data_IF_498608956815
#
_entry.id   IF_498608956815
#
_cell.length_a   1.000
_cell.length_b   1.000
_cell.length_c   1.000
_cell.angle_alpha   90.00
_cell.angle_beta   90.00
_cell.angle_gamma   90.00
#
_symmetry.space_group_name_H-M   'P 1'
#
loop_
_entity.id
_entity.type
_entity.pdbx_description
1 polymer ?
#
# COMPACT_ATOMS: atom_id res chain seq x y z
N UNK A 1 5.51 20.34 -15.65
CA UNK A 1 4.23 19.77 -16.01
C UNK A 1 4.14 18.67 -15.99
N UNK A 2 3.29 17.63 -15.55
CA UNK A 2 3.24 16.11 -15.44
C UNK A 2 2.98 15.91 -16.77
N UNK A 3 3.98 14.74 -17.14
CA UNK A 3 4.57 14.04 -18.38
C UNK A 3 3.44 13.22 -18.88
N UNK A 4 2.19 14.01 -19.56
CA UNK A 4 0.67 13.90 -20.60
C UNK A 4 1.30 13.52 -21.37
N UNK A 5 2.45 13.29 -21.77
CA UNK A 5 2.73 12.59 -23.39
C UNK A 5 3.71 11.19 -22.84
N UNK A 6 3.83 10.97 -21.32
CA UNK A 6 4.72 9.65 -21.23
C UNK A 6 3.50 8.46 -22.32
N UNK A 7 4.59 7.23 -22.69
CA UNK A 7 3.15 6.14 -23.16
C UNK A 7 2.45 5.52 -21.58
N UNK A 8 3.53 5.41 -20.55
CA UNK A 8 2.63 5.27 -19.39
C UNK A 8 1.55 5.65 -19.16
N UNK A 9 1.90 7.21 -19.11
CA UNK A 9 0.57 7.87 -18.44
C UNK A 9 -0.25 7.97 -19.67
N UNK A 10 -0.21 7.85 -20.74
CA UNK A 10 -1.45 7.54 -21.65
C UNK A 10 -1.93 6.25 -21.27
N UNK A 11 -1.40 4.94 -21.58
CA UNK A 11 -2.05 4.16 -20.64
C UNK A 11 -2.88 3.76 -19.78
N UNK A 12 -2.23 4.82 -18.42
CA UNK A 12 -3.22 4.93 -17.35
C UNK A 12 -4.43 5.68 -17.51
N UNK A 13 -4.44 6.95 -18.39
CA UNK A 13 -5.52 7.41 -18.35
C UNK A 13 -6.58 6.74 -19.30
N UNK A 14 -6.35 5.65 -20.17
CA UNK A 14 -7.07 4.86 -20.49
C UNK A 14 -7.67 3.59 -19.92
N UNK A 15 -6.68 2.93 -19.22
CA UNK A 15 -7.18 1.95 -18.18
C UNK A 15 -8.23 2.53 -17.50
N UNK A 16 -7.65 3.77 -16.75
CA UNK A 16 -8.71 4.66 -15.66
C UNK A 16 -10.19 5.13 -16.19
N UNK A 17 -9.90 5.61 -17.56
CA UNK A 17 -11.16 5.77 -18.04
C UNK A 17 -11.93 4.36 -18.45
N UNK A 18 -11.81 3.60 -18.38
CA UNK A 18 -12.22 2.25 -18.41
C UNK A 18 -12.58 1.59 -17.09
N UNK A 19 -11.97 2.46 -16.29
CA UNK A 19 -12.36 2.02 -14.93
C UNK A 19 -13.82 2.12 -14.52
N UNK A 20 -13.87 3.62 -14.96
CA UNK A 20 -15.27 4.52 -14.44
C UNK A 20 -16.63 3.78 -14.81
N UNK A 21 -16.14 2.86 -15.89
CA UNK A 21 -17.57 2.38 -16.59
C UNK A 21 -17.96 0.81 -15.73
N UNK A 22 -17.12 0.32 -14.63
CA UNK A 22 -16.66 -0.37 -13.74
C UNK A 22 -16.90 0.01 -12.20
N UNK A 23 -17.44 1.37 -12.19
CA UNK A 23 -17.37 1.68 -10.74
C UNK A 23 -16.13 1.71 -9.47
N UNK A 24 -14.99 2.11 -10.62
CA UNK A 24 -13.30 2.45 -10.14
C UNK A 24 -12.98 0.81 -9.55
N UNK A 25 -13.61 -0.20 -9.77
CA UNK A 25 -13.06 -1.25 -9.81
C UNK A 25 -12.11 -1.89 -10.14
N UNK A 26 -10.88 -2.06 -9.90
CA UNK A 26 -9.49 -2.39 -10.68
C UNK A 26 -9.73 -3.94 -11.13
N UNK A 27 -10.35 -4.84 -10.24
CA UNK A 27 -10.40 -6.38 -10.79
C UNK A 27 -11.43 -6.36 -11.52
N UNK A 28 -12.59 -5.80 -12.26
CA UNK A 28 -13.14 -5.90 -12.92
C UNK A 28 -13.07 -5.72 -14.27
N UNK A 29 -11.91 -4.05 -13.79
CA UNK A 29 -11.27 -3.42 -15.34
C UNK A 29 -10.02 -4.45 -15.94
N UNK A 30 -9.11 -5.15 -15.00
CA UNK A 30 -8.57 -6.08 -15.43
C UNK A 30 -8.84 -6.87 -15.90
N UNK A 31 -9.93 -7.94 -15.84
CA UNK A 31 -10.25 -9.15 -16.17
C UNK A 31 -10.98 -8.55 -17.68
N UNK A 32 -11.80 -7.16 -17.60
CA UNK A 32 -12.14 -7.19 -19.32
C UNK A 32 -11.21 -6.71 -19.81
N UNK A 33 -10.04 -5.77 -19.75
CA UNK A 33 -9.06 -5.90 -20.32
C UNK A 33 -8.08 -7.02 -20.88
N UNK A 34 -7.88 -7.84 -20.08
CA UNK A 34 -7.18 -9.11 -20.13
C UNK A 34 -8.24 -10.39 -21.26
N UNK A 35 -9.89 -10.20 -21.47
CA UNK A 35 -10.50 -10.89 -22.09
C UNK A 35 -10.26 -9.84 -23.81
N UNK A 36 -10.12 -8.65 -23.70
CA UNK A 36 -10.33 -8.21 -24.79
C UNK A 36 -8.45 -8.39 -25.37
N UNK A 37 -7.33 -8.13 -24.71
CA UNK A 37 -5.98 -8.38 -25.14
C UNK A 37 -5.95 -10.18 -25.73
N UNK A 38 -6.78 -11.17 -24.48
CA UNK A 38 -6.69 -12.65 -25.07
C UNK A 38 -7.84 -12.50 -26.55
N UNK A 39 -9.12 -12.18 -26.87
CA UNK A 39 -9.52 -12.46 -27.40
C UNK A 39 -9.83 -11.72 -29.07
N UNK A 40 -9.38 -10.36 -28.87
CA UNK A 40 -9.42 -9.18 -29.58
C UNK A 40 -8.20 -8.78 -29.65
N UNK A 41 -6.87 -9.06 -29.32
CA UNK A 41 -5.32 -8.67 -29.66
C UNK A 41 -5.67 -7.32 -29.19
N UNK A 42 -6.47 -6.45 -28.27
CA UNK A 42 -6.32 -5.19 -27.73
C UNK A 42 -5.00 -5.07 -27.65
N UNK A 43 -4.67 -3.73 -27.80
CA UNK A 43 -3.45 -3.11 -27.09
C UNK A 43 -3.39 -1.48 -26.94
N UNK A 44 -2.74 -0.66 -25.96
CA UNK A 44 -3.03 0.31 -25.19
C UNK A 44 -2.32 0.82 -26.56
N UNK A 45 -1.44 0.38 -27.32
CA UNK A 45 -0.39 0.89 -28.69
C UNK A 45 -1.25 1.35 -30.07
N UNK A 46 -2.12 0.88 -29.47
CA UNK A 46 -3.41 0.99 -31.21
C UNK A 46 -3.74 2.29 -31.37
N UNK A 47 -3.39 3.03 -30.33
CA UNK A 47 -3.50 4.50 -30.47
C UNK A 47 -4.94 4.73 -29.98
N UNK A 48 -5.71 6.24 -29.64
CA UNK A 48 -6.93 6.63 -29.00
C UNK A 48 -7.61 6.51 -30.45
N UNK A 49 -7.30 7.31 -31.63
CA UNK A 49 -8.76 7.16 -32.82
C UNK A 49 -8.96 5.87 -32.71
N UNK A 50 -8.14 4.43 -32.58
CA UNK A 50 -8.54 3.10 -32.83
C UNK A 50 -9.36 2.47 -31.40
N UNK A 51 -8.58 3.16 -30.37
CA UNK A 51 -9.18 2.51 -29.22
C UNK A 51 -10.50 3.13 -28.47
N UNK A 52 -10.47 4.51 -29.56
CA UNK A 52 -12.07 4.83 -28.38
C UNK A 52 -13.34 4.37 -29.41
N UNK A 53 -13.57 3.91 -30.98
CA UNK A 53 -14.33 3.26 -31.50
C UNK A 53 -14.95 1.68 -30.55
N UNK A 54 -13.47 1.16 -30.72
CA UNK A 54 -13.54 -0.58 -30.27
C UNK A 54 -13.92 -0.32 -28.84
N UNK A 55 -13.50 0.14 -27.75
CA UNK A 55 -13.76 0.32 -26.29
C UNK A 55 -15.44 0.89 -26.19
N UNK A 56 -15.97 1.92 -26.79
CA UNK A 56 -17.08 2.08 -26.61
C UNK A 56 -17.77 0.90 -27.16
N UNK A 57 -17.96 0.32 -28.39
CA UNK A 57 -18.14 -0.89 -28.56
C UNK A 57 -18.81 -1.88 -27.92
N UNK A 58 -17.42 -2.17 -27.15
CA UNK A 58 -17.09 -3.25 -25.95
C UNK A 58 -18.13 -3.23 -25.07
N UNK A 59 -18.20 -1.56 -24.71
CA UNK A 59 -18.40 -1.23 -23.40
C UNK A 59 -19.99 -0.90 -23.33
N UNK A 60 -20.32 -1.16 -24.30
CA UNK A 60 -22.15 -0.71 -25.25
C UNK A 60 -22.51 0.78 -25.00
N UNK A 61 -21.34 1.57 -25.02
CA UNK A 61 -21.65 3.27 -25.01
C UNK A 61 -21.35 4.14 -25.82
N UNK A 62 -21.72 5.08 -26.21
CA UNK A 62 -21.86 5.68 -27.66
C UNK A 62 -20.43 6.44 -27.57
N UNK A 63 -19.82 6.64 -28.52
CA UNK A 63 -18.28 7.39 -28.43
C UNK A 63 -17.77 8.65 -27.90
N UNK A 64 -18.96 9.43 -28.08
CA UNK A 64 -19.06 10.86 -27.39
C UNK A 64 -18.89 11.07 -26.08
N UNK A 65 -19.29 10.07 -25.57
CA UNK A 65 -19.48 9.44 -23.99
C UNK A 65 -17.99 9.37 -23.04
N UNK A 66 -17.65 8.18 -23.99
CA UNK A 66 -16.23 7.44 -23.43
C UNK A 66 -15.58 8.88 -24.22
N UNK A 67 -15.27 9.22 -24.71
CA UNK A 67 -14.44 10.66 -25.10
C UNK A 67 -14.68 11.06 -23.64
N UNK A 68 -15.73 11.84 -23.97
CA UNK A 68 -16.12 12.83 -22.87
C UNK A 68 -15.08 12.73 -21.54
N UNK A 69 -15.50 11.19 -21.07
CA UNK A 69 -14.70 10.71 -19.76
C UNK A 69 -13.24 10.67 -20.14
N UNK A 70 -12.44 9.96 -21.36
CA UNK A 70 -11.23 10.44 -21.41
C UNK A 70 -10.76 11.82 -21.02
N UNK A 71 -11.38 12.79 -21.54
CA UNK A 71 -10.72 14.30 -21.67
C UNK A 71 -10.69 14.38 -19.84
N UNK A 72 -12.01 14.31 -19.29
CA UNK A 72 -12.35 14.12 -17.58
C UNK A 72 -10.90 13.97 -17.28
N UNK A 73 -11.22 12.26 -17.62
CA UNK A 73 -9.51 11.45 -16.38
C UNK A 73 -8.05 12.01 -17.16
N UNK A 74 -8.05 12.63 -18.55
CA UNK A 74 -6.33 13.36 -18.94
C UNK A 74 -6.45 14.70 -17.89
N UNK A 75 -7.30 15.41 -17.55
CA UNK A 75 -8.06 16.62 -17.32
C UNK A 75 -7.72 16.55 -15.70
N UNK A 76 -7.47 15.47 -14.98
CA UNK A 76 -7.46 15.46 -13.28
C UNK A 76 -5.46 14.72 -13.79
N UNK A 77 -5.17 14.25 -14.64
CA UNK A 77 -3.87 13.76 -14.68
C UNK A 77 -3.15 15.35 -15.04
N UNK A 78 -3.82 15.91 -15.27
CA UNK A 78 -2.75 17.20 -16.24
C UNK A 78 -2.38 18.29 -14.61
N UNK A 79 -3.25 18.06 -13.80
CA UNK A 79 -3.14 18.70 -12.31
C UNK A 79 -2.04 17.93 -11.12
N UNK A 80 -1.63 16.72 -11.45
CA UNK A 80 -0.43 16.42 -11.08
C UNK A 80 0.86 17.29 -10.85
N UNK A 81 1.20 17.27 -9.98
CA UNK A 81 2.82 17.66 -9.59
C UNK A 81 3.90 16.89 -10.43
N UNK A 82 4.97 17.98 -10.97
CA UNK A 82 5.93 16.92 -11.75
C UNK A 82 6.69 15.79 -10.68
N UNK A 83 6.77 16.19 -9.64
CA UNK A 83 7.04 15.17 -8.53
C UNK A 83 6.31 13.86 -8.45
N UNK A 84 5.15 13.84 -9.09
CA UNK A 84 4.64 12.49 -9.05
C UNK A 84 4.86 11.62 -10.04
N UNK A 85 5.58 10.42 -9.91
CA UNK A 85 5.76 9.37 -10.30
C UNK A 85 5.23 8.25 -10.68
N UNK A 86 4.58 8.17 -12.03
CA UNK A 86 3.73 6.74 -12.16
C UNK A 86 4.02 5.62 -12.25
N UNK A 87 4.10 4.42 -11.78
CA UNK A 87 5.03 3.37 -12.41
C UNK A 87 3.72 2.29 -12.49
N UNK A 88 4.29 1.70 -13.53
CA UNK A 88 3.02 0.07 -14.07
C UNK A 88 3.78 -0.80 -13.75
N UNK A 89 2.52 -1.64 -13.27
CA UNK A 89 2.81 -3.49 -13.17
C UNK A 89 3.51 -3.52 -13.88
N UNK A 90 5.20 -4.57 -13.81
CA UNK A 90 6.43 -5.12 -14.35
C UNK A 90 7.06 -4.16 -14.81
N UNK A 91 7.14 -2.54 -14.65
CA UNK A 91 8.30 -1.92 -13.92
C UNK A 91 9.21 -1.82 -13.32
N UNK A 92 10.69 -2.01 -13.46
CA UNK A 92 11.48 -2.00 -12.39
C UNK A 92 11.72 -1.48 -10.99
N UNK A 93 10.62 -0.35 -11.13
CA UNK A 93 10.69 0.36 -9.46
C UNK A 93 9.45 -0.23 -9.19
N UNK A 94 8.46 -0.97 -9.64
CA UNK A 94 7.26 -1.75 -9.26
C UNK A 94 7.48 -2.43 -8.09
N UNK A 95 7.20 -2.65 -7.20
CA UNK A 95 7.06 -3.33 -5.62
C UNK A 95 7.51 -4.94 -6.31
N UNK A 96 8.11 -5.27 -6.26
CA UNK A 96 8.46 -6.66 -6.61
C UNK A 96 8.00 -7.57 -5.64
N UNK A 97 7.40 -7.50 -4.20
CA UNK A 97 6.74 -8.36 -3.53
C UNK A 97 4.66 -8.25 -3.93
N UNK A 98 4.41 -7.03 -4.14
CA UNK A 98 3.07 -6.41 -4.44
C UNK A 98 3.35 -7.17 -5.59
N UNK A 99 3.73 -7.29 -6.96
CA UNK A 99 3.26 -7.98 -8.34
C UNK A 99 3.30 -9.23 -7.98
N UNK A 100 3.62 -10.02 -6.94
CA UNK A 100 3.47 -11.25 -6.82
C UNK A 100 2.21 -11.54 -5.72
N UNK A 101 1.48 -10.38 -5.92
CA UNK A 101 0.15 -10.90 -4.82
C UNK A 101 -1.35 -10.99 -5.79
N UNK A 102 -2.45 -11.62 -5.83
CA UNK A 102 -3.56 -11.45 -6.15
C UNK A 102 -3.90 -9.58 -6.03
N UNK A 103 -4.81 -9.39 -7.08
CA UNK A 103 -5.38 -8.07 -6.93
C UNK A 103 -5.04 -6.52 -6.89
N UNK A 104 -3.26 -7.43 -7.67
CA UNK A 104 -1.97 -6.23 -7.42
C UNK A 104 -3.07 -4.88 -8.70
N UNK A 105 -2.83 -3.19 -8.07
CA UNK A 105 -3.18 -2.38 -8.64
C UNK A 105 -2.23 -2.46 -9.82
N UNK A 106 -2.55 -2.41 -11.27
CA UNK A 106 -2.22 -1.85 -12.44
C UNK A 106 -0.77 -0.82 -12.48
N UNK A 107 -1.30 0.36 -11.57
CA UNK A 107 -0.75 1.80 -11.65
C UNK A 107 -0.79 1.89 -10.14
N UNK A 108 0.65 2.19 -10.06
CA UNK A 108 0.80 3.30 -8.36
C UNK A 108 1.12 4.79 -8.93
N UNK A 109 0.74 5.39 -8.10
CA UNK A 109 1.39 6.60 -8.02
C UNK A 109 2.44 6.91 -6.45
N UNK A 110 3.70 7.43 -7.07
CA UNK A 110 4.48 7.79 -6.05
C UNK A 110 4.67 8.94 -5.82
N UNK A 111 4.98 9.40 -4.51
CA UNK A 111 5.62 10.89 -4.62
C UNK A 111 7.00 10.92 -3.33
N UNK A 112 8.11 11.23 -3.69
CA UNK A 112 9.23 11.10 -2.83
C UNK A 112 10.22 9.80 -3.28
N UNK A 113 10.90 9.43 -2.17
CA UNK A 113 11.89 8.21 -2.38
C UNK A 113 11.28 7.33 -2.91
N UNK A 114 11.25 6.70 -4.23
CA UNK A 114 10.77 5.80 -5.37
C UNK A 114 11.54 3.99 -4.98
N UNK A 115 12.78 4.20 -4.28
CA UNK A 115 13.68 3.51 -3.91
C UNK A 115 13.10 2.80 -2.81
N UNK A 116 12.57 3.35 -2.21
CA UNK A 116 11.76 2.64 -0.93
C UNK A 116 10.84 1.14 -1.02
N UNK A 117 10.56 1.17 -2.07
CA UNK A 117 9.08 0.67 -2.71
C UNK A 117 9.46 -1.11 -2.65
N UNK A 118 11.21 -0.89 -2.93
CA UNK A 118 11.82 -2.45 -2.92
C UNK A 118 12.63 -3.09 -1.97
N UNK A 119 12.68 -1.94 -1.01
CA UNK A 119 13.14 -2.13 0.48
C UNK A 119 12.89 -2.75 0.87
N UNK A 120 13.25 -3.64 2.60
CA UNK A 120 12.57 -4.51 3.08
C UNK A 120 11.55 -3.32 4.15
N UNK A 121 10.46 -3.60 3.86
CA UNK A 121 9.49 -3.34 4.85
C UNK A 121 8.38 -3.69 5.73
N UNK A 122 8.53 -3.86 6.77
CA UNK A 122 7.09 -4.03 8.03
C UNK A 122 6.02 -2.85 8.06
N UNK A 123 5.12 -3.24 7.68
CA UNK A 123 3.63 -2.63 8.53
C UNK A 123 3.11 -2.55 9.71
N UNK A 124 3.85 -1.30 10.29
CA UNK A 124 2.83 -1.35 11.60
C UNK A 124 1.63 -0.64 11.89
N UNK A 125 0.75 -1.13 12.23
CA UNK A 125 -0.96 -0.94 12.06
C UNK A 125 -1.68 -0.65 13.36
N UNK A 126 -2.45 -0.07 13.72
CA UNK A 126 -3.23 -0.10 14.77
C UNK A 126 -4.71 0.93 14.98
N UNK A 127 -4.87 0.55 16.28
CA UNK A 127 -6.22 1.57 16.55
C UNK A 127 -5.80 2.74 16.18
N UNK A 128 -7.35 3.93 15.82
CA UNK A 128 -6.97 5.01 15.29
C UNK A 128 -7.10 5.51 16.43
N UNK A 129 -7.94 5.41 17.59
CA UNK A 129 -7.68 5.86 19.67
C UNK A 129 -7.01 4.54 19.69
N UNK A 130 -5.82 4.96 19.75
CA UNK A 130 -4.96 4.06 20.67
C UNK A 130 -4.47 4.17 22.04
N UNK A 131 -4.64 3.49 22.77
CA UNK A 131 -3.78 3.86 24.43
C UNK A 131 -2.51 4.59 24.19
N UNK A 132 -2.58 5.04 25.48
CA UNK A 132 -0.71 5.80 25.57
C UNK A 132 -0.12 4.72 25.75
N UNK A 133 -0.55 3.96 26.10
CA UNK A 133 0.92 2.64 26.37
C UNK A 133 1.18 2.14 25.17
N UNK A 134 0.03 1.71 23.96
CA UNK A 134 0.46 1.26 22.89
C UNK A 134 1.13 2.24 21.72
N UNK A 135 0.35 3.34 22.05
CA UNK A 135 1.48 4.50 21.46
C UNK A 135 3.13 4.44 21.43
N UNK A 136 3.21 4.27 22.88
CA UNK A 136 4.78 3.95 23.66
C UNK A 136 5.28 2.66 23.04
N UNK A 137 4.76 1.44 23.37
CA UNK A 137 5.48 0.37 22.56
C UNK A 137 5.32 0.32 21.19
N UNK A 138 4.39 1.17 20.29
CA UNK A 138 4.87 1.43 18.95
C UNK A 138 5.74 2.15 18.78
N UNK A 139 6.04 3.74 19.22
CA UNK A 139 7.79 3.82 18.96
C UNK A 139 8.81 3.03 19.37
N UNK A 140 9.12 2.29 20.84
CA UNK A 140 9.72 1.65 20.78
C UNK A 140 10.34 1.11 19.36
N UNK A 141 8.83 0.36 19.14
CA UNK A 141 9.22 -0.88 18.18
C UNK A 141 9.69 -0.29 16.88
N UNK A 142 9.43 0.92 16.54
CA UNK A 142 9.72 1.31 14.87
C UNK A 142 11.49 1.75 15.34
N UNK A 143 11.65 2.70 16.40
CA UNK A 143 12.87 2.66 16.70
C UNK A 143 13.80 1.44 16.69
N UNK A 144 13.61 0.60 17.07
CA UNK A 144 14.09 -0.80 16.79
C UNK A 144 14.22 -1.17 15.48
N UNK A 145 13.15 -1.46 14.80
CA UNK A 145 13.31 -1.74 13.47
C UNK A 145 13.96 -0.74 12.58
N UNK A 146 14.23 0.68 12.72
CA UNK A 146 14.94 1.68 12.27
C UNK A 146 16.28 1.25 12.38
N UNK A 147 16.38 0.93 13.45
CA UNK A 147 18.20 0.69 14.01
C UNK A 147 18.42 -0.67 13.28
N UNK A 148 17.85 -1.27 12.31
CA UNK A 148 18.25 -2.57 11.51
C UNK A 148 17.83 -2.12 10.10
N UNK A 149 18.01 -0.92 9.75
CA UNK A 149 17.80 -0.66 8.31
C UNK A 149 16.33 -0.69 7.94
N UNK A 150 15.07 -1.61 8.75
CA UNK A 150 13.76 -1.59 8.24
C UNK A 150 13.26 -0.43 7.90
N UNK A 151 12.50 -0.68 6.53
CA UNK A 151 11.47 0.87 6.83
C UNK A 151 10.41 0.11 6.98
N UNK A 152 9.24 1.51 8.17
CA UNK A 152 8.29 0.99 8.62
C UNK A 152 7.06 1.89 7.16
N UNK A 153 5.80 0.67 6.84
CA UNK A 153 4.80 1.28 6.47
C UNK A 153 3.37 1.57 7.36
N UNK A 154 2.74 2.35 7.23
CA UNK A 154 1.28 2.18 7.49
C UNK A 154 0.32 3.40 6.74
N UNK A 155 -0.62 3.48 7.18
CA UNK A 155 -1.70 4.14 6.07
C UNK A 155 -2.13 5.64 5.95
N UNK A 156 -1.36 6.23 7.47
CA UNK A 156 -1.20 7.52 7.72
C UNK A 156 -3.20 7.47 8.18
N UNK A 157 -3.40 6.79 9.00
CA UNK A 157 -4.63 7.23 10.11
C UNK A 157 -3.75 7.82 11.11
N UNK A 158 -5.25 8.37 12.00
CA UNK A 158 -4.66 8.91 13.37
C UNK A 158 -4.19 7.48 14.22
N UNK A 159 -3.47 7.55 15.12
CA UNK A 159 -3.32 6.83 15.93
C UNK A 159 -2.01 5.91 15.59
N UNK A 160 -1.86 4.92 15.94
CA UNK A 160 -1.19 4.01 15.63
C UNK A 160 0.12 4.34 14.52
N UNK A 161 -0.81 4.57 13.11
CA UNK A 161 -0.20 4.95 11.86
C UNK A 161 0.67 6.30 11.80
N UNK A 162 0.10 6.87 12.59
CA UNK A 162 0.56 8.38 13.01
C UNK A 162 1.88 8.52 14.00
N UNK A 163 2.03 7.54 15.17
CA UNK A 163 2.68 7.13 15.98
C UNK A 163 4.34 6.78 15.14
N UNK A 164 3.54 5.91 14.38
CA UNK A 164 4.74 4.80 13.49
C UNK A 164 5.52 5.86 12.27
N UNK A 165 4.82 6.48 11.71
CA UNK A 165 5.50 7.53 10.83
C UNK A 165 6.15 8.64 11.53
N UNK A 166 5.64 9.14 12.29
CA UNK A 166 6.66 10.40 13.39
C UNK A 166 7.37 9.85 13.92
N UNK A 167 7.83 8.20 14.42
CA UNK A 167 8.59 8.26 14.98
C UNK A 167 9.44 7.66 14.26
N UNK A 168 9.20 7.13 13.25
CA UNK A 168 9.96 7.37 11.81
C UNK A 168 11.31 8.08 11.40
N UNK A 169 10.19 9.59 11.22
CA UNK A 169 10.90 10.51 10.66
C UNK A 169 11.82 11.13 11.56
N UNK A 170 11.21 11.21 13.07
CA UNK A 170 12.13 11.73 14.08
C UNK A 170 13.67 11.33 14.64
N UNK A 171 13.41 10.19 14.17
CA UNK A 171 14.73 8.61 14.07
C UNK A 171 15.44 8.89 13.02
N UNK A 172 15.40 9.87 12.32
CA UNK A 172 16.52 9.62 11.17
C UNK A 172 15.59 8.21 9.71
N UNK A 173 14.76 7.43 10.77
CA UNK A 173 14.41 6.46 10.08
C UNK A 173 13.63 6.75 8.14
N UNK A 174 13.63 5.54 7.41
CA UNK A 174 12.70 5.88 6.64
C UNK A 174 11.24 4.98 6.52
N UNK A 175 10.24 5.66 5.84
CA UNK A 175 8.70 5.49 6.01
C UNK A 175 8.35 5.38 4.93
N UNK A 176 6.98 4.75 4.43
CA UNK A 176 6.23 4.79 3.39
C UNK A 176 4.63 4.54 3.89
N UNK A 177 4.08 6.10 3.14
CA UNK A 177 2.61 6.13 3.60
C UNK A 177 1.60 5.71 2.38
N UNK A 178 1.62 4.15 2.70
CA UNK A 178 0.51 3.98 1.96
C UNK A 178 -1.12 4.76 2.16
N UNK A 179 -1.86 5.36 0.85
CA UNK A 179 -2.40 6.08 0.93
C UNK A 179 -4.19 5.89 0.62
N UNK A 180 -5.27 6.15 1.43
CA UNK A 180 -6.61 5.79 0.14
C UNK A 180 -7.19 6.49 0.00
N UNK A 181 -6.51 7.54 -0.45
CA UNK A 181 -6.77 9.05 -1.50
C UNK A 181 -6.12 9.35 -2.92
N UNK A 182 -6.60 9.81 -3.72
CA UNK A 182 -5.66 10.11 -4.72
C UNK A 182 -4.22 10.89 -4.17
N UNK A 183 -3.32 10.71 -4.73
CA UNK A 183 -1.98 11.43 -4.38
C UNK A 183 -1.65 12.91 -3.90
N UNK A 184 -2.23 13.23 -4.57
CA UNK A 184 -2.74 15.10 -4.27
C UNK A 184 -3.66 15.62 -3.33
N UNK A 185 -4.19 14.44 -2.83
CA UNK A 185 -5.26 14.93 -1.77
C UNK A 185 -4.83 14.66 0.12
N UNK A 186 -4.98 15.15 0.61
CA UNK A 186 -4.36 14.94 2.10
C UNK A 186 -5.83 14.34 2.91
N UNK A 187 -5.38 13.36 3.66
CA UNK A 187 -6.77 12.80 4.45
C UNK A 187 -6.15 11.56 5.45
N UNK A 188 -6.39 11.67 6.94
CA UNK A 188 -7.04 12.65 7.51
C UNK A 188 -6.06 14.12 7.30
N UNK A 189 -7.21 15.01 7.38
CA UNK A 189 -6.55 16.64 7.26
C UNK A 189 -5.55 17.22 8.07
N UNK A 190 -5.72 16.19 9.40
CA UNK A 190 -4.98 16.61 10.91
C UNK A 190 -3.31 15.79 10.24
N UNK A 191 -3.13 14.92 9.43
CA UNK A 191 -2.09 14.39 9.20
C UNK A 191 -1.56 14.82 7.43
N UNK A 192 -1.99 16.30 7.75
CA UNK A 192 -1.42 16.93 6.58
C UNK A 192 0.24 17.21 6.35
N UNK A 193 0.67 17.71 7.21
CA UNK A 193 1.97 18.02 7.41
C UNK A 193 2.93 16.84 7.57
N UNK A 194 2.56 15.88 8.40
CA UNK A 194 2.74 14.44 8.03
C UNK A 194 2.96 14.27 6.74
N UNK A 195 1.89 14.12 5.95
CA UNK A 195 2.16 13.35 4.66
C UNK A 195 3.40 14.32 3.88
N UNK A 196 3.80 15.60 3.99
CA UNK A 196 4.41 16.37 3.12
C UNK A 196 5.64 15.89 3.95
N UNK A 197 6.11 15.95 5.21
CA UNK A 197 7.09 15.51 5.80
C UNK A 197 7.47 14.28 5.24
N UNK A 198 6.91 13.10 4.92
CA UNK A 198 6.54 11.88 3.95
C UNK A 198 6.79 11.48 2.98
N UNK A 199 6.67 13.12 2.15
CA UNK A 199 6.65 13.35 0.55
C UNK A 199 8.06 13.79 0.14
N UNK A 200 8.71 14.27 1.40
CA UNK A 200 10.27 15.07 1.12
C UNK A 200 11.53 14.04 1.88
N UNK A 201 10.50 13.39 2.52
CA UNK A 201 11.96 12.14 3.69
C UNK A 201 11.76 11.04 3.37
N UNK A 202 10.39 10.64 3.04
CA UNK A 202 9.86 9.36 2.93
C UNK A 202 9.69 8.70 1.45
N UNK A 203 8.15 8.00 1.56
CA UNK A 203 7.93 7.42 0.38
C UNK A 203 6.09 7.35 0.64
N UNK A 204 5.18 8.73 -0.21
CA UNK A 204 3.80 8.21 -0.31
C UNK A 204 3.71 7.49 -1.23
N UNK A 205 2.41 6.77 -1.24
CA UNK A 205 2.14 5.46 -2.25
C UNK A 205 0.25 5.87 -2.73
N UNK A 206 0.56 5.93 -3.63
CA UNK A 206 -1.36 5.55 -4.14
C UNK A 206 -1.44 5.29 -4.86
N UNK A 207 -2.90 3.65 -5.06
CA UNK A 207 -3.45 3.59 -6.17
C UNK A 207 -4.60 4.13 -6.65
N UNK A 208 -4.99 4.96 -6.10
CA UNK A 208 -6.42 5.72 -6.38
C UNK A 208 -6.36 6.92 -7.64
N UNK A 209 -6.05 6.77 -8.62
CA UNK A 209 -6.23 7.77 -9.44
C UNK A 209 -6.52 9.22 -9.39
N UNK A 210 -6.09 10.25 -10.24
CA UNK A 210 -6.44 11.92 -9.47
C UNK A 210 -8.25 12.39 -9.75
N UNK A 211 -8.86 11.15 -10.60
CA UNK A 211 -10.17 11.80 -11.16
C UNK A 211 -11.25 10.92 -10.06
N UNK A 212 -10.65 10.09 -9.36
CA UNK A 212 -11.91 9.12 -8.49
C UNK A 212 -12.14 10.17 -7.19
N UNK A 213 -13.21 10.31 -7.08
CA UNK A 213 -13.74 10.79 -5.08
C UNK A 213 -13.17 9.64 -3.74
N UNK A 214 -13.27 10.31 -3.43
CA UNK A 214 -12.72 8.99 -2.56
C UNK A 214 -13.97 8.54 -1.35
N UNK A 215 -13.88 7.59 -1.69
CA UNK A 215 -14.65 6.59 -1.23
C UNK A 215 -14.16 5.33 0.20
N UNK A 216 -15.19 5.45 0.64
CA UNK A 216 -15.32 4.55 1.93
C UNK A 216 -14.45 3.34 1.64
N UNK A 217 -14.95 2.30 0.42
CA UNK A 217 -14.05 1.04 0.30
C UNK A 217 -12.35 1.59 -0.09
N UNK A 218 -12.10 2.36 -0.81
CA UNK A 218 -10.64 2.99 -0.84
C UNK A 218 -9.66 2.40 0.60
N UNK A 219 -10.00 2.86 1.53
CA UNK A 219 -9.37 2.50 2.50
C UNK A 219 -9.13 0.82 3.11
N UNK A 220 -9.80 -0.07 3.22
CA UNK A 220 -9.70 -1.75 3.05
C UNK A 220 -8.75 -2.00 1.59
N UNK A 221 -9.34 -1.74 0.33
CA UNK A 221 -8.72 -1.90 -0.59
C UNK A 221 -7.36 -1.54 -0.76
N UNK A 222 -6.84 0.01 -0.29
CA UNK A 222 -5.77 0.32 0.11
C UNK A 222 -4.92 -0.66 0.89
N UNK A 223 -5.30 -1.25 1.76
CA UNK A 223 -4.53 -2.30 3.44
C UNK A 223 -4.32 -3.24 1.99
N UNK A 224 -4.60 -4.08 1.10
CA UNK A 224 -4.25 -4.93 0.20
C UNK A 224 -2.65 -4.61 -0.13
N UNK A 225 -2.81 -3.45 -1.13
CA UNK A 225 -1.48 -2.63 -1.47
C UNK A 225 -0.10 -2.32 -0.44
N UNK A 226 -0.89 -2.02 0.96
CA UNK A 226 -0.03 -1.91 2.19
C UNK A 226 0.41 -3.15 2.55
N UNK A 227 -0.17 -4.13 2.78
CA UNK A 227 0.55 -5.75 3.02
C UNK A 227 1.32 -6.04 1.84
N UNK A 228 1.14 -5.97 0.61
CA UNK A 228 1.87 -6.37 -0.39
C UNK A 228 3.24 -5.52 -0.72
N UNK A 229 3.17 -4.52 -0.05
CA UNK A 229 4.26 -4.31 -0.45
C UNK A 229 5.32 -4.10 0.95
N UNK A 230 4.85 -5.35 2.10
CA UNK A 230 5.48 -5.60 3.36
C UNK A 230 5.56 -6.90 3.13
N UNK A 231 7.43 -7.25 4.23
CA UNK A 231 7.47 -8.46 4.50
C UNK A 231 6.30 -9.17 5.47
N UNK A 232 5.79 -8.25 6.93
CA UNK A 232 4.58 -8.82 7.45
C UNK A 232 4.03 -7.65 8.09
N UNK A 233 3.02 -7.96 8.56
CA UNK A 233 1.95 -6.72 9.14
C UNK A 233 1.84 -6.82 10.85
N UNK A 234 2.86 -5.76 11.66
CA UNK A 234 2.10 -6.03 13.08
C UNK A 234 0.90 -5.10 13.52
N UNK A 235 0.41 -5.78 14.27
CA UNK A 235 -0.64 -5.50 14.55
C UNK A 235 -0.86 -4.91 16.19
N UNK A 236 -0.61 -3.38 16.52
CA UNK A 236 -0.22 -2.83 18.07
C UNK A 236 -0.93 -2.87 18.57
N UNK A 237 -2.67 -2.71 18.44
CA UNK A 237 -4.09 -2.15 19.06
C UNK A 237 -4.90 -2.59 17.97
N UNK A 238 -6.03 -3.07 18.40
CA UNK A 238 -6.88 -3.14 17.83
C UNK A 238 -8.60 -3.40 18.55
N UNK A 239 -9.06 -2.74 18.45
CA UNK A 239 -10.74 -3.64 18.95
C UNK A 239 -11.41 -4.55 17.91
N UNK A 240 -12.26 -4.84 18.09
CA UNK A 240 -13.15 -5.99 17.46
C UNK A 240 -13.29 -5.90 15.72
N UNK A 241 -13.66 -4.61 15.47
CA UNK A 241 -14.50 -4.13 14.19
C UNK A 241 -13.04 -3.13 13.74
N UNK A 242 -12.39 -3.21 14.12
CA UNK A 242 -11.19 -2.23 13.89
C UNK A 242 -10.94 -2.46 12.06
N UNK A 243 -10.04 -1.38 11.21
CA UNK A 243 -9.65 -1.85 10.37
C UNK A 243 -8.15 -2.25 10.20
N UNK A 244 -7.62 -2.42 11.15
CA UNK A 244 -5.93 -2.98 11.77
C UNK A 244 -6.33 -4.70 11.01
N UNK A 245 -7.50 -5.25 11.46
CA UNK A 245 -7.62 -6.60 11.45
C UNK A 245 -8.00 -6.93 9.86
N UNK A 246 -8.68 -5.89 8.72
CA UNK A 246 -8.54 -5.88 7.72
C UNK A 246 -7.06 -5.89 7.04
N UNK A 247 -5.84 -5.36 7.66
CA UNK A 247 -4.58 -5.55 7.07
C UNK A 247 -4.12 -6.34 7.05
N UNK A 248 -4.65 -7.37 8.62
CA UNK A 248 -4.13 -9.09 8.86
C UNK A 248 -5.01 -9.46 7.73
N UNK A 249 -6.32 -9.78 7.64
CA UNK A 249 -6.62 -10.83 6.62
C UNK A 249 -5.86 -10.45 5.12
N UNK A 250 -5.54 -9.49 4.26
CA UNK A 250 -5.39 -9.28 3.50
C UNK A 250 -3.52 -9.91 3.52
N UNK A 251 -3.22 -9.41 4.70
CA UNK A 251 -1.39 -10.17 5.27
C UNK A 251 -1.55 -11.49 4.53
N UNK A 252 -2.42 -12.51 5.67
CA UNK A 252 -2.71 -13.36 5.73
C UNK A 252 -3.00 -14.36 4.06
N UNK A 253 -3.90 -13.71 3.59
CA UNK A 253 -4.48 -14.18 2.00
C UNK A 253 -3.30 -14.02 1.19
N UNK A 254 -2.34 -12.83 1.62
CA UNK A 254 -1.16 -12.47 0.23
C UNK A 254 0.47 -13.73 1.02
N UNK A 255 0.03 -14.19 1.94
CA UNK A 255 1.00 -15.31 2.22
C UNK A 255 2.12 -14.56 3.50
N UNK A 256 1.80 -12.93 4.00
CA UNK A 256 2.09 -12.29 4.71
C UNK A 256 2.16 -12.51 5.93
N UNK A 257 3.35 -12.53 7.10
CA UNK A 257 3.36 -12.84 8.68
C UNK A 257 2.41 -11.62 9.39
N UNK A 258 1.57 -12.28 10.19
CA UNK A 258 0.81 -11.19 10.74
C UNK A 258 1.49 -11.58 12.43
N UNK A 259 1.92 -10.59 13.13
CA UNK A 259 2.76 -10.37 14.34
C UNK A 259 1.57 -9.53 15.28
N UNK A 260 1.35 -10.14 16.87
CA UNK A 260 0.58 -9.55 17.51
C UNK A 260 1.21 -9.66 18.54
N UNK A 261 1.30 -8.45 19.78
CA UNK A 261 2.23 -8.45 20.51
C UNK A 261 1.28 -9.11 21.34
N UNK A 262 2.49 -10.13 22.38
CA UNK A 262 1.80 -10.99 23.69
C UNK A 262 0.51 -10.23 24.95
N UNK A 263 0.76 -9.56 24.87
CA UNK A 263 -0.30 -8.08 25.64
C UNK A 263 -1.71 -8.12 25.58
N UNK A 264 -1.21 -7.99 23.89
CA UNK A 264 -2.89 -8.15 23.26
C UNK A 264 -3.85 -9.57 23.27
N UNK A 265 -2.83 -10.78 23.24
CA UNK A 265 -3.15 -12.16 23.32
C UNK A 265 -3.42 -12.79 24.92
N UNK A 266 -2.81 -11.62 25.78
CA UNK A 266 -3.40 -12.01 27.69
C UNK A 266 -4.68 -11.37 27.66
N UNK A 267 -5.02 -10.12 26.77
CA UNK A 267 -5.88 -9.68 27.19
C UNK A 267 -7.41 -10.17 27.27
N UNK A 268 -7.74 -10.44 27.72
CA UNK A 268 -9.32 -11.57 28.25
C UNK A 268 -10.55 -10.44 27.47
N UNK A 269 -10.30 -8.93 27.54
CA UNK A 269 -11.47 -8.27 27.27
C UNK A 269 -11.56 -8.13 25.25
N UNK A 270 -10.81 -8.82 25.15
CA UNK A 270 -10.84 -8.73 23.51
C UNK A 270 -10.53 -10.14 22.86
N UNK A 271 -11.53 -10.44 21.30
CA UNK A 271 -11.19 -11.99 21.27
C UNK A 271 -10.54 -12.41 19.78
N UNK A 272 -10.25 -11.28 19.29
CA UNK A 272 -9.50 -11.18 17.75
C UNK A 272 -8.05 -12.06 17.78
N UNK A 273 -7.56 -11.54 18.81
CA UNK A 273 -5.92 -12.21 19.34
C UNK A 273 -5.89 -13.83 18.86
N UNK A 274 -6.70 -14.33 19.83
CA UNK A 274 -6.91 -15.85 19.50
C UNK A 274 -7.24 -16.39 18.43
N UNK A 275 -8.40 -15.40 17.58
CA UNK A 275 -8.85 -15.75 16.19
C UNK A 275 -7.45 -15.57 15.68
N UNK A 276 -7.00 -14.88 15.30
CA UNK A 276 -5.88 -14.56 14.50
C UNK A 276 -4.48 -15.22 14.53
N UNK A 277 -4.34 -15.74 15.78
CA UNK A 277 -3.14 -16.81 15.85
C UNK A 277 -3.98 -18.21 15.00
N UNK A 278 -5.34 -18.25 15.62
CA UNK A 278 -5.12 -20.01 14.96
C UNK A 278 -5.37 -19.24 13.29
N UNK A 279 -5.84 -18.53 12.87
CA UNK A 279 -5.78 -18.10 11.21
C UNK A 279 -3.98 -18.11 11.02
N UNK A 280 -3.04 -18.60 11.63
CA UNK A 280 -1.64 -18.51 11.51
C UNK A 280 -0.73 -16.96 11.59
N UNK A 281 -1.22 -16.24 12.34
CA UNK A 281 -0.83 -15.24 13.07
C UNK A 281 0.41 -15.64 14.23
N UNK A 282 1.55 -15.24 14.56
CA UNK A 282 2.20 -15.11 15.33
C UNK A 282 2.37 -14.19 16.26
N UNK A 283 2.28 -15.12 17.23
CA UNK A 283 2.65 -14.01 18.86
C UNK A 283 4.29 -13.66 19.07
N UNK A 284 4.31 -12.42 19.34
CA UNK A 284 5.68 -11.99 19.84
C UNK A 284 5.70 -11.47 21.64
N UNK A 285 6.62 -11.30 22.28
CA UNK A 285 7.12 -10.87 23.06
C UNK A 285 8.24 -9.81 23.45
N UNK A 286 9.10 -9.73 22.15
CA UNK A 286 10.17 -9.09 22.25
C UNK A 286 10.54 -8.51 20.68
N UNK A 287 11.34 -7.83 20.53
CA UNK A 287 12.10 -7.37 19.21
C UNK A 287 12.68 -8.63 18.50
N UNK A 288 13.57 -9.21 19.32
CA UNK A 288 14.56 -10.80 19.14
C UNK A 288 13.09 -11.66 18.07
N UNK A 289 12.26 -11.80 18.84
CA UNK A 289 11.26 -12.54 18.18
C UNK A 289 10.27 -12.15 17.04
N UNK A 290 10.27 -11.00 16.95
CA UNK A 290 9.82 -10.23 15.60
C UNK A 290 11.25 -10.12 14.39
N UNK A 291 12.14 -10.01 14.81
CA UNK A 291 13.65 -10.32 13.83
C UNK A 291 13.48 -11.52 13.41
N UNK A 292 13.60 -12.84 14.23
CA UNK A 292 13.56 -14.37 13.87
C UNK A 292 12.82 -14.41 12.76
N UNK A 293 10.98 -14.03 13.12
CA UNK A 293 10.22 -14.43 12.31
C UNK A 293 10.47 -13.34 10.76
N UNK A 294 11.07 -12.24 11.00
CA UNK A 294 11.19 -11.73 9.57
C UNK A 294 12.64 -12.17 9.16
N UNK A 295 13.42 -12.87 9.60
CA UNK A 295 14.30 -13.36 8.88
C UNK A 295 13.96 -14.57 8.51
N UNK A 296 13.63 -15.42 9.07
CA UNK A 296 12.60 -16.73 8.53
C UNK A 296 12.06 -16.43 6.88
N UNK A 297 11.32 -15.36 7.33
CA UNK A 297 11.20 -14.99 5.57
C UNK A 297 12.30 -14.51 4.61
N UNK A 298 13.28 -13.95 5.22
CA UNK A 298 14.56 -13.26 4.51
C UNK A 298 15.11 -14.66 3.75
N UNK A 299 14.82 -15.83 4.28
CA UNK A 299 15.65 -17.19 3.71
C UNK A 299 14.67 -17.56 2.56
N UNK A 300 13.28 -17.35 2.43
CA UNK A 300 12.76 -17.36 1.48
C UNK A 300 12.48 -16.48 0.30
N UNK A 301 13.16 -15.50 0.48
CA UNK A 301 13.50 -14.44 -0.25
C UNK A 301 14.81 -14.32 -0.72
N UNK A 302 15.68 -14.82 0.01
CA UNK A 302 17.23 -14.62 -0.31
C UNK A 302 18.48 -15.92 -0.19
N UNK A 303 17.24 -16.76 -1.30
CA UNK A 303 17.72 -17.89 -1.57
C UNK A 303 19.11 -17.57 -2.91
N UNK A 304 19.81 -16.68 -2.78
CA UNK A 304 20.45 -16.18 -3.52
C UNK A 304 21.15 -14.90 -3.14
N UNK A 305 21.56 -14.55 -1.82
CA UNK A 305 22.43 -13.67 -1.34
C UNK A 305 22.50 -13.90 0.30
N UNK A 306 23.65 -14.40 -0.06
CA UNK A 306 24.45 -14.62 1.47
C UNK A 306 25.14 -13.44 1.93
N UNK A 307 25.31 -13.29 3.36
CA UNK A 307 26.02 -12.91 4.46
C UNK A 307 25.40 -12.24 5.70
N UNK A 308 26.05 -12.43 6.79
CA UNK A 308 26.67 -11.54 7.80
C UNK A 308 25.65 -11.27 8.97
N UNK A 309 25.49 -12.09 10.15
CA UNK A 309 24.74 -12.33 11.42
C UNK A 309 25.61 -11.26 12.52
N UNK A 310 25.73 -10.54 12.98
CA UNK A 310 26.13 -9.93 14.80
C UNK A 310 24.77 -9.47 15.55
N UNK A 311 24.97 -10.07 16.58
CA UNK A 311 24.50 -9.95 17.83
C UNK A 311 23.21 -9.00 17.97
N UNK A 312 22.04 -8.97 18.67
CA UNK A 312 20.48 -8.72 19.06
C UNK A 312 20.54 -8.66 20.10
N UNK A 313 20.87 -7.28 20.64
CA UNK A 313 20.32 -6.93 22.16
C UNK A 313 18.76 -7.07 22.37
N UNK A 314 18.65 -7.64 23.65
CA UNK A 314 17.27 -7.74 24.61
C UNK A 314 16.69 -6.30 24.90
N UNK A 315 15.58 -6.29 23.95
CA UNK A 315 14.79 -4.57 24.52
C UNK A 315 13.29 -5.67 24.80
N UNK A 316 12.92 -5.24 25.68
CA UNK A 316 12.00 -6.34 26.40
C UNK A 316 10.45 -5.31 25.98
N UNK A 317 9.14 -6.28 25.79
CA UNK A 317 8.60 -4.67 25.29
C UNK A 317 7.35 -5.33 26.16
N UNK A 318 7.56 -5.45 27.80
CA UNK A 318 6.57 -6.11 28.89
C UNK A 318 5.61 -4.59 29.03
#
# INVERSE_FOLDING_TARGET
MFAINNAYVRDAILYFTIQQYFNCNDKKTCEFIEQLEKVDNFSFRSGLKNNIPYLSSKLNILEKDFYKCYLRVKDSFSKLTDDVILVKKGDGVYSKLLANTDGTPPFLFLKGNVHLLNEKSVCVVGSRNASVESMKKTEKLVKALIKRNIVVNAGLAKGIDTATHKTALENGGRTIAVIGTPINQYYPKENKDLQLSIEEKGLVVSQFPPCNPVYRWNFPTRNGTMSGISLATIIMEAGETSGALRQADYALKQGRDVLIPQSAINNSSISWPKKYIKKGAHAFKNLKEVLQILNDNEVLYNLFDNDDMEEVNNVEMD
#
